data_IF_508458815327
#
_entry.id   IF_508458815327
#
_cell.length_a   1.000
_cell.length_b   1.000
_cell.length_c   1.000
_cell.angle_alpha   90.00
_cell.angle_beta   90.00
_cell.angle_gamma   90.00
#
_symmetry.space_group_name_H-M   'P 1'
#
loop_
_entity.id
_entity.type
_entity.pdbx_description
1 polymer ?
#
# COMPACT_ATOMS: atom_id res chain seq x y z
N UNK A 1 -37.07 -24.74 16.05
CA UNK A 1 -36.43 -24.22 14.93
C UNK A 1 -35.40 -22.74 14.70
N UNK A 2 -35.55 -22.34 15.88
CA UNK A 2 -34.80 -21.26 16.21
C UNK A 2 -33.18 -21.16 16.14
N UNK A 3 -32.77 -22.51 16.64
CA UNK A 3 -31.74 -22.85 16.92
C UNK A 3 -30.30 -22.92 15.42
N UNK A 4 -31.10 -23.21 14.32
CA UNK A 4 -30.56 -23.43 13.15
C UNK A 4 -30.37 -22.05 12.20
N UNK A 5 -30.84 -20.53 12.45
CA UNK A 5 -30.61 -19.82 12.54
C UNK A 5 -29.63 -18.90 12.45
N UNK A 6 -29.17 -18.94 14.08
CA UNK A 6 -28.20 -18.52 14.57
C UNK A 6 -26.68 -19.14 13.74
N UNK A 7 -26.84 -20.13 13.18
CA UNK A 7 -25.50 -20.76 12.90
C UNK A 7 -25.26 -20.25 11.46
N UNK A 8 -26.52 -19.90 10.64
CA UNK A 8 -25.72 -19.29 10.02
C UNK A 8 -25.37 -17.98 9.36
N UNK A 9 -25.89 -17.38 10.63
CA UNK A 9 -25.13 -15.72 10.46
C UNK A 9 -23.67 -15.48 10.86
N UNK A 10 -23.64 -16.24 12.10
CA UNK A 10 -21.86 -16.62 12.57
C UNK A 10 -21.31 -16.76 11.38
N UNK A 11 -21.57 -17.59 10.11
CA UNK A 11 -20.56 -18.33 9.00
C UNK A 11 -20.63 -17.27 8.02
N UNK A 12 -21.40 -16.28 7.56
CA UNK A 12 -21.71 -15.04 7.01
C UNK A 12 -20.21 -13.93 7.24
N UNK A 13 -20.18 -14.10 8.72
CA UNK A 13 -18.97 -12.70 9.63
C UNK A 13 -17.57 -13.21 9.15
N UNK A 14 -17.69 -14.76 8.73
CA UNK A 14 -15.88 -14.78 9.16
C UNK A 14 -15.14 -14.24 7.38
N UNK A 15 -15.92 -13.95 6.29
CA UNK A 15 -15.20 -14.07 5.13
C UNK A 15 -14.71 -12.28 4.82
N UNK A 16 -14.09 -12.03 6.00
CA UNK A 16 -13.00 -10.48 5.44
C UNK A 16 -11.76 -10.96 5.46
N UNK A 17 -11.77 -11.81 4.20
CA UNK A 17 -10.19 -12.10 3.81
C UNK A 17 -9.66 -10.92 3.95
N UNK A 18 -8.56 -10.97 4.98
CA UNK A 18 -7.38 -10.27 5.30
C UNK A 18 -6.67 -10.56 3.79
N UNK A 19 -6.75 -9.01 3.22
CA UNK A 19 -6.04 -9.23 1.59
C UNK A 19 -4.54 -8.80 1.86
N UNK A 20 -3.49 -9.46 2.04
CA UNK A 20 -1.87 -9.05 2.00
C UNK A 20 -1.68 -8.82 0.48
N UNK A 21 -1.76 -7.22 0.30
CA UNK A 21 -1.05 -6.68 -1.10
C UNK A 21 0.49 -6.74 -1.03
N UNK A 22 0.86 -7.62 -1.92
CA UNK A 22 2.37 -7.74 -2.22
C UNK A 22 2.72 -6.69 -3.63
N UNK A 23 3.63 -5.53 -3.11
CA UNK A 23 3.84 -4.76 -4.42
C UNK A 23 5.65 -4.60 -4.61
N UNK A 24 5.89 -4.78 -6.07
CA UNK A 24 7.09 -4.50 -6.59
C UNK A 24 7.42 -3.55 -6.93
N UNK A 25 8.10 -2.54 -6.28
CA UNK A 25 8.76 -0.91 -6.16
C UNK A 25 9.79 -1.51 -7.13
N UNK A 26 10.10 -0.48 -7.84
CA UNK A 26 10.74 -0.63 -8.88
C UNK A 26 11.35 0.87 -9.33
N UNK A 27 10.73 1.99 -9.11
CA UNK A 27 11.16 3.37 -9.26
C UNK A 27 10.03 4.24 -8.77
N UNK A 28 10.05 5.77 -9.55
CA UNK A 28 9.14 6.27 -8.81
C UNK A 28 9.20 7.64 -9.64
N UNK A 29 7.58 8.36 -9.64
CA UNK A 29 7.62 9.24 -10.28
C UNK A 29 6.97 10.43 -9.67
N UNK A 30 7.41 11.99 -9.48
CA UNK A 30 6.86 13.10 -8.94
C UNK A 30 5.92 13.54 -10.04
N UNK A 31 4.87 13.74 -9.61
CA UNK A 31 3.70 14.64 -9.40
C UNK A 31 3.88 16.49 -9.68
N UNK A 32 3.54 16.95 -10.39
CA UNK A 32 3.82 18.13 -10.26
C UNK A 32 2.79 18.95 -9.37
N UNK A 33 3.04 20.18 -8.64
CA UNK A 33 1.70 20.85 -8.05
C UNK A 33 1.30 19.94 -6.42
N UNK A 34 2.26 19.06 -6.02
CA UNK A 34 1.75 18.57 -4.82
C UNK A 34 2.86 18.32 -3.89
N UNK A 35 3.40 18.82 -2.94
CA UNK A 35 4.61 18.71 -2.08
C UNK A 35 4.66 17.46 -1.56
N UNK A 36 6.02 16.34 -1.82
CA UNK A 36 6.15 15.12 -1.17
C UNK A 36 5.05 14.23 -1.67
N UNK A 37 4.28 14.39 -3.16
CA UNK A 37 3.35 13.22 -3.38
C UNK A 37 4.33 12.55 -4.35
N UNK A 38 4.89 11.00 -4.28
CA UNK A 38 5.30 10.40 -5.11
C UNK A 38 4.82 8.80 -5.68
N UNK A 39 4.44 8.60 -6.74
CA UNK A 39 4.04 7.58 -7.56
C UNK A 39 4.89 6.54 -7.83
N UNK A 40 4.72 5.60 -7.17
CA UNK A 40 5.45 4.63 -6.79
C UNK A 40 5.15 3.72 -8.43
N UNK A 41 6.57 3.16 -9.13
CA UNK A 41 6.18 2.36 -10.33
C UNK A 41 6.18 0.88 -9.61
N UNK A 42 5.40 -0.11 -10.15
CA UNK A 42 5.31 -1.47 -10.20
C UNK A 42 5.14 -2.19 -11.70
N UNK A 43 5.94 -2.81 -12.26
CA UNK A 43 6.03 -3.14 -13.35
C UNK A 43 4.74 -4.75 -13.90
N UNK A 44 4.09 -5.21 -12.51
CA UNK A 44 3.84 -5.65 -12.50
C UNK A 44 2.34 -6.42 -11.95
N UNK A 45 1.96 -4.96 -11.57
CA UNK A 45 1.14 -4.61 -11.24
C UNK A 45 -0.03 -3.68 -11.94
N UNK A 46 -1.31 -4.04 -12.15
CA UNK A 46 -1.93 -3.21 -12.74
C UNK A 46 -2.35 -1.68 -11.91
N UNK A 47 -2.71 -2.40 -10.22
CA UNK A 47 -2.61 -0.78 -10.03
C UNK A 47 -1.63 0.06 -9.93
N UNK A 48 -2.59 1.55 -9.23
CA UNK A 48 -1.39 2.81 -8.97
C UNK A 48 -1.34 2.87 -7.46
N UNK A 49 0.03 3.49 -7.28
CA UNK A 49 0.29 3.50 -5.71
C UNK A 49 0.97 5.28 -5.52
N UNK A 50 0.69 5.74 -4.74
CA UNK A 50 1.01 6.84 -4.08
C UNK A 50 0.96 7.16 -2.74
N UNK A 51 2.68 7.32 -2.32
CA UNK A 51 3.22 7.63 -1.09
C UNK A 51 2.56 9.11 -0.53
N UNK A 52 1.33 9.45 -0.24
CA UNK A 52 1.28 10.88 0.37
C UNK A 52 2.29 11.07 1.44
N UNK A 53 2.66 11.90 1.43
CA UNK A 53 3.22 12.27 2.65
C UNK A 53 2.98 13.81 3.12
N UNK A 54 1.82 14.21 2.91
CA UNK A 54 1.63 15.60 2.89
C UNK A 54 1.09 15.79 4.16
N UNK A 55 1.62 17.09 5.54
CA UNK A 55 1.25 17.08 6.30
C UNK A 55 0.28 16.60 7.08
N UNK A 56 -1.04 16.38 6.51
CA UNK A 56 -2.53 15.53 7.56
C UNK A 56 -2.76 14.42 7.21
N UNK A 57 -2.45 13.71 6.02
CA UNK A 57 -2.92 12.63 5.71
C UNK A 57 -1.60 11.51 5.52
N UNK A 58 -0.84 11.79 5.65
CA UNK A 58 0.29 10.35 5.96
C UNK A 58 0.06 8.98 5.25
N UNK A 59 -0.15 9.17 3.92
CA UNK A 59 -0.39 7.60 3.59
C UNK A 59 -0.32 7.00 2.25
N UNK A 60 -0.16 5.78 2.09
CA UNK A 60 0.08 5.25 1.55
C UNK A 60 -1.54 4.82 0.34
N UNK A 61 -1.84 5.60 -0.49
CA UNK A 61 -3.22 5.42 -1.17
C UNK A 61 -2.96 4.00 -2.38
N UNK A 62 -3.68 3.20 -2.65
CA UNK A 62 -3.71 2.10 -3.74
C UNK A 62 -4.88 2.13 -4.38
N UNK A 63 -4.46 2.53 -5.56
CA UNK A 63 -5.50 2.97 -6.45
C UNK A 63 -6.05 1.67 -6.83
N UNK A 64 -7.44 1.35 -6.88
CA UNK A 64 -7.35 -0.41 -8.24
C UNK A 64 -7.86 -0.15 -9.52
N UNK A 65 -7.36 -1.16 -10.24
CA UNK A 65 -7.16 -0.75 -11.97
C UNK A 65 -8.43 -0.30 -12.74
N UNK A 66 -8.02 0.46 -13.45
CA UNK A 66 -9.68 0.81 -13.97
C UNK A 66 -10.35 1.80 -13.61
N UNK A 67 -10.76 2.14 -12.19
CA UNK A 67 -11.68 3.18 -11.39
C UNK A 67 -10.85 4.00 -11.09
N UNK A 68 -10.50 5.70 -10.85
CA UNK A 68 -9.87 6.45 -10.31
C UNK A 68 -10.87 6.78 -9.01
N UNK A 69 -11.62 6.46 -8.56
CA UNK A 69 -13.38 6.36 -7.23
C UNK A 69 -12.63 4.97 -6.84
N UNK A 70 -11.88 4.03 -7.28
CA UNK A 70 -11.45 3.34 -6.15
C UNK A 70 -10.27 2.89 -5.42
N UNK A 71 -10.25 3.40 -4.44
CA UNK A 71 -8.92 3.87 -3.81
C UNK A 71 -9.19 2.92 -2.75
N UNK A 72 -8.16 2.37 -1.92
CA UNK A 72 -7.55 1.98 -0.59
C UNK A 72 -6.59 2.75 0.26
N UNK A 73 -6.82 3.20 1.03
CA UNK A 73 -6.17 4.27 1.72
C UNK A 73 -4.78 3.29 2.84
N UNK A 74 -3.65 3.17 3.09
CA UNK A 74 -3.38 2.53 4.14
C UNK A 74 -2.29 3.43 4.91
N UNK A 75 -3.08 4.06 6.28
CA UNK A 75 -2.53 5.00 6.64
C UNK A 75 -1.00 4.41 7.37
N UNK A 76 -0.27 5.47 7.19
CA UNK A 76 0.80 4.90 7.64
C UNK A 76 1.05 5.90 8.70
N UNK A 77 0.71 5.11 10.41
CA UNK A 77 1.08 5.33 11.48
C UNK A 77 2.97 6.13 11.51
N UNK A 78 3.34 7.04 11.02
CA UNK A 78 4.32 7.79 11.08
C UNK A 78 4.52 9.00 11.60
N UNK A 79 5.28 9.32 12.27
CA UNK A 79 5.48 11.10 12.47
C UNK A 79 5.72 11.60 10.78
N UNK A 80 4.77 12.88 10.50
CA UNK A 80 5.40 13.40 9.13
C UNK A 80 6.69 13.38 8.79
N UNK A 81 7.85 13.19 9.62
CA UNK A 81 9.47 12.89 9.53
C UNK A 81 9.62 12.24 8.78
N UNK A 82 9.01 10.76 9.36
CA UNK A 82 9.17 9.82 9.04
C UNK A 82 8.75 8.83 7.52
N UNK A 83 7.94 9.98 6.98
CA UNK A 83 7.32 9.51 5.92
C UNK A 83 8.11 10.94 4.95
N UNK A 84 8.61 11.86 5.19
CA UNK A 84 9.45 12.77 4.17
C UNK A 84 11.16 11.89 4.20
N UNK A 85 11.27 10.87 5.23
CA UNK A 85 12.75 10.09 5.60
C UNK A 85 12.25 8.65 4.35
N UNK A 86 10.75 8.17 3.99
CA UNK A 86 10.70 7.19 3.48
C UNK A 86 11.34 7.40 2.14
N UNK A 87 9.80 8.66 1.84
CA UNK A 87 10.49 8.87 0.60
C UNK A 87 10.95 8.84 -0.30
N UNK A 88 12.25 9.86 0.81
CA UNK A 88 13.97 10.23 0.24
C UNK A 88 14.85 8.38 0.04
N UNK A 89 14.31 8.07 1.52
CA UNK A 89 15.06 6.08 1.03
C UNK A 89 14.17 5.64 -0.47
N UNK A 90 13.75 5.59 -0.35
CA UNK A 90 12.74 5.40 -1.86
C UNK A 90 13.03 5.23 -3.00
N UNK A 91 13.24 6.69 -3.34
CA UNK A 91 13.74 7.79 -4.20
C UNK A 91 15.54 7.22 -4.29
N UNK A 92 16.12 7.28 -3.55
CA UNK A 92 17.71 7.13 -3.39
C UNK A 92 18.08 5.48 -3.78
N UNK A 93 16.95 4.90 -3.15
CA UNK A 93 16.88 3.07 -3.34
C UNK A 93 16.63 2.77 -4.36
N UNK A 94 15.91 3.39 -4.94
CA UNK A 94 15.73 2.84 -6.63
C UNK A 94 15.82 3.63 -7.88
N UNK A 95 16.85 4.86 -7.79
CA UNK A 95 17.66 5.67 -8.28
C UNK A 95 19.26 4.88 -8.32
N UNK A 96 19.45 4.00 -7.33
CA UNK A 96 20.78 3.44 -7.34
C UNK A 96 20.22 1.97 -7.72
N UNK A 97 19.32 1.86 -8.69
CA UNK A 97 18.89 0.26 -9.54
C UNK A 97 18.02 -0.92 -8.06
N UNK A 98 18.08 -0.12 -7.13
CA UNK A 98 17.71 -1.25 -6.25
C UNK A 98 16.06 -1.49 -5.76
N UNK A 99 15.38 -2.56 -5.74
CA UNK A 99 14.03 -3.02 -5.99
C UNK A 99 13.71 -3.38 -4.59
N UNK A 100 12.70 -3.37 -4.09
CA UNK A 100 11.55 -3.60 -2.87
C UNK A 100 10.29 -3.96 -2.82
N UNK A 101 9.86 -4.96 -1.93
CA UNK A 101 8.45 -5.54 -1.62
C UNK A 101 7.87 -4.71 -0.57
N UNK A 102 6.86 -3.77 -1.06
CA UNK A 102 6.20 -3.51 0.20
C UNK A 102 4.80 -4.94 0.14
N UNK A 103 4.76 -5.19 1.25
CA UNK A 103 3.37 -6.32 2.12
C UNK A 103 2.40 -5.09 2.80
N UNK A 104 1.19 -5.26 2.43
CA UNK A 104 0.28 -3.86 2.78
C UNK A 104 -1.02 -5.38 3.67
N UNK A 105 -0.65 -5.74 4.57
CA UNK A 105 -1.88 -5.92 5.12
C UNK A 105 -3.33 -4.90 5.33
N UNK A 106 -4.26 -4.97 4.94
CA UNK A 106 -5.85 -4.48 4.81
C UNK A 106 -6.01 -4.40 6.16
N UNK A 107 -5.75 -5.31 7.16
CA UNK A 107 -6.76 -6.21 7.87
C UNK A 107 -6.09 -5.20 9.01
N UNK A 108 -4.95 -5.38 9.31
CA UNK A 108 -3.90 -4.31 9.89
C UNK A 108 -3.67 -3.11 9.86
N UNK A 109 -4.00 -2.70 8.46
CA UNK A 109 -3.54 -1.31 7.95
C UNK A 109 -1.92 -0.79 8.26
N UNK A 110 -1.11 -2.19 8.12
CA UNK A 110 0.08 -2.13 8.30
C UNK A 110 0.86 -2.15 6.64
N UNK A 111 2.33 -1.60 6.60
CA UNK A 111 2.97 -1.46 5.20
C UNK A 111 4.34 -1.97 6.03
N UNK A 112 4.60 -2.89 5.42
CA UNK A 112 6.10 -3.72 5.47
C UNK A 112 6.72 -3.50 4.17
N UNK A 113 7.94 -3.15 4.43
CA UNK A 113 9.14 -2.72 3.30
C UNK A 113 10.08 -3.51 3.36
N UNK A 114 10.22 -4.75 2.39
CA UNK A 114 11.81 -5.47 2.36
C UNK A 114 12.37 -5.57 0.82
N UNK A 115 13.67 -5.36 1.62
CA UNK A 115 14.80 -5.40 -0.04
C UNK A 115 15.25 -6.55 -0.05
N UNK A 116 15.30 -7.61 0.43
CA UNK A 116 16.07 -8.69 0.43
C UNK A 116 15.36 -10.19 -0.10
N UNK A 117 13.57 -9.48 -0.38
CA UNK A 117 12.98 -10.92 -0.23
C UNK A 117 11.80 -10.13 -1.57
N UNK A 118 12.57 -9.33 -2.76
CA UNK A 118 11.84 -8.83 -3.32
C UNK A 118 11.26 -9.53 -4.32
N UNK A 119 12.20 -10.75 -4.74
CA UNK A 119 11.76 -12.01 -5.59
C UNK A 119 10.65 -12.66 -5.45
N UNK A 120 10.00 -11.91 -4.21
CA UNK A 120 8.73 -12.64 -3.89
C UNK A 120 7.51 -12.18 -3.66
N UNK A 121 7.65 -10.92 -4.72
CA UNK A 121 6.69 -9.70 -4.39
C UNK A 121 5.75 -9.91 -5.81
N UNK A 122 4.54 -10.96 -5.72
CA UNK A 122 3.58 -11.03 -6.71
C UNK A 122 2.49 -11.55 -5.88
#
# INVERSE_FOLDING_TARGET
MKKLLTLLIILFSLSSEAKIYKILVTGWSYKPGFDYMLHLKSPLSPHHFVLDCQSFLHELVLYEAEREDSKRIFELYFNPQSCYELGSWIISHTDMGGKMCFNLDTEKKTVEISTENYQFCF
#
